data_IF_042601400954
#
_entry.id   IF_042601400954
#
_cell.length_a   1.000
_cell.length_b   1.000
_cell.length_c   1.000
_cell.angle_alpha   90.00
_cell.angle_beta   90.00
_cell.angle_gamma   90.00
#
_symmetry.space_group_name_H-M   'P 1'
#
loop_
_entity.id
_entity.type
_entity.pdbx_description
1 polymer ?
#
# COMPACT_ATOMS: atom_id res chain seq x y z
N UNK A 1 7.44 0.43 9.72
CA UNK A 1 7.49 0.39 8.24
C UNK A 1 7.89 -0.94 7.54
N UNK A 2 9.27 -1.37 7.93
CA UNK A 2 9.71 -2.66 7.63
C UNK A 2 9.04 -3.52 7.64
N UNK A 3 8.43 -3.51 8.75
CA UNK A 3 6.92 -5.14 9.39
C UNK A 3 5.73 -4.85 8.18
N UNK A 4 5.66 -3.43 7.81
CA UNK A 4 4.30 -3.27 7.28
C UNK A 4 4.44 -4.04 5.41
N UNK A 5 5.70 -3.37 5.30
CA UNK A 5 5.95 -3.92 3.83
C UNK A 5 6.30 -5.33 3.69
N UNK A 6 6.60 -6.06 4.67
CA UNK A 6 7.22 -7.62 4.62
C UNK A 6 5.83 -8.52 4.33
N UNK A 7 4.68 -7.63 4.78
CA UNK A 7 3.57 -8.27 4.90
C UNK A 7 2.31 -7.89 4.03
N UNK A 8 2.59 -6.84 3.80
CA UNK A 8 2.37 -6.40 2.33
C UNK A 8 3.21 -7.21 1.16
N UNK A 9 4.20 -7.00 0.91
CA UNK A 9 5.19 -8.61 0.35
C UNK A 9 4.28 -9.84 0.12
N UNK A 10 4.09 -10.41 1.54
CA UNK A 10 3.68 -12.00 1.53
C UNK A 10 1.66 -11.79 0.97
N UNK A 11 1.01 -10.81 1.23
CA UNK A 11 -0.31 -10.65 0.56
C UNK A 11 0.03 -10.68 -1.12
N UNK A 12 1.30 -9.55 -1.42
CA UNK A 12 1.31 -9.99 -2.39
C UNK A 12 1.78 -11.26 -3.64
N UNK A 13 2.25 -11.86 -2.69
CA UNK A 13 2.49 -13.48 -2.60
C UNK A 13 1.24 -14.15 -3.31
N UNK A 14 0.22 -13.34 -2.82
CA UNK A 14 -1.38 -14.48 -2.83
C UNK A 14 -2.07 -13.84 -4.38
N UNK A 15 -1.50 -13.03 -4.56
CA UNK A 15 -2.04 -12.52 -6.10
C UNK A 15 -1.78 -13.74 -6.94
N UNK A 16 -2.88 -13.54 -7.76
CA UNK A 16 -3.12 -14.40 -9.26
C UNK A 16 -1.53 -14.55 -10.03
N UNK A 17 -1.05 -15.63 -10.73
CA UNK A 17 0.00 -15.43 -11.39
C UNK A 17 -0.17 -14.75 -12.42
N UNK A 18 -1.26 -14.10 -13.12
CA UNK A 18 -1.25 -13.38 -14.02
C UNK A 18 -1.27 -11.70 -14.09
N UNK A 19 -0.90 -11.71 -12.77
CA UNK A 19 -1.04 -10.03 -11.96
C UNK A 19 0.75 -9.79 -11.77
N UNK A 20 1.00 -8.97 -12.67
CA UNK A 20 2.25 -7.88 -12.31
C UNK A 20 1.99 -7.21 -11.41
N UNK A 21 2.83 -6.90 -10.42
CA UNK A 21 2.63 -6.13 -8.97
C UNK A 21 3.89 -5.01 -9.01
N UNK A 22 3.62 -3.50 -9.10
CA UNK A 22 4.77 -2.99 -9.04
C UNK A 22 4.13 -1.85 -7.75
N UNK A 23 5.56 -1.87 -6.95
CA UNK A 23 5.57 -1.30 -5.52
C UNK A 23 6.01 0.00 -5.59
N UNK A 24 5.33 0.98 -4.85
CA UNK A 24 6.04 2.43 -5.06
C UNK A 24 6.18 2.65 -3.36
N UNK A 25 7.15 2.59 -2.20
CA UNK A 25 7.31 2.26 -1.51
C UNK A 25 7.68 4.00 -0.95
N UNK A 26 7.80 5.17 -1.64
CA UNK A 26 8.43 6.08 -1.72
C UNK A 26 7.74 7.41 -1.94
N UNK A 27 7.27 8.54 -1.05
CA UNK A 27 5.97 9.27 -1.55
C UNK A 27 6.98 10.77 -2.72
N UNK A 28 7.88 10.40 -2.03
CA UNK A 28 8.77 11.68 -2.55
C UNK A 28 8.89 11.68 -3.95
N UNK A 29 8.68 10.81 -4.80
CA UNK A 29 9.22 10.63 -6.73
C UNK A 29 8.41 11.77 -7.31
N UNK A 30 9.49 11.99 -7.82
CA UNK A 30 9.45 13.31 -9.12
C UNK A 30 7.98 12.67 -10.28
N UNK A 31 7.46 13.16 -10.48
CA UNK A 31 6.69 12.20 -11.99
C UNK A 31 7.21 11.66 -13.00
N UNK A 32 8.69 12.22 -13.49
CA UNK A 32 9.88 11.59 -13.78
C UNK A 32 10.49 10.07 -13.27
N UNK A 33 10.47 9.99 -12.09
CA UNK A 33 11.21 8.95 -11.19
C UNK A 33 9.83 7.72 -10.78
N UNK A 34 8.32 8.01 -11.15
CA UNK A 34 7.25 7.66 -11.33
C UNK A 34 7.65 6.38 -12.20
N UNK A 35 7.72 6.76 -13.82
CA UNK A 35 7.50 6.59 -14.82
C UNK A 35 8.75 5.53 -14.72
N UNK A 36 10.03 5.89 -14.26
CA UNK A 36 11.26 4.85 -14.36
C UNK A 36 11.18 3.85 -13.09
N UNK A 37 10.37 3.90 -12.15
CA UNK A 37 10.54 3.12 -10.99
C UNK A 37 9.56 1.95 -11.52
N UNK A 38 8.63 2.44 -12.11
CA UNK A 38 7.19 1.48 -12.97
C UNK A 38 8.36 0.29 -14.19
N UNK A 39 8.51 1.32 -14.92
CA UNK A 39 9.47 0.36 -16.48
C UNK A 39 10.92 -0.23 -15.38
N UNK A 40 11.39 0.38 -14.81
CA UNK A 40 12.21 -0.88 -13.78
C UNK A 40 11.79 -2.69 -13.30
N UNK A 41 10.56 -2.00 -12.37
CA UNK A 41 9.57 -2.55 -12.42
C UNK A 41 9.14 -3.88 -13.56
N UNK A 42 8.55 -3.16 -14.79
CA UNK A 42 8.27 -4.21 -15.83
C UNK A 42 9.57 -4.56 -16.61
N UNK A 43 10.94 -4.66 -16.01
CA UNK A 43 12.34 -4.78 -16.73
C UNK A 43 11.86 -4.03 -18.62
N UNK A 44 11.56 -2.71 -18.28
CA UNK A 44 11.62 -1.40 -19.58
C UNK A 44 12.41 -0.60 -19.39
N UNK A 45 13.25 -0.53 -20.31
CA UNK A 45 14.14 0.70 -20.64
C UNK A 45 13.46 1.86 -21.39
N UNK A 46 13.67 3.07 -20.35
CA UNK A 46 12.80 4.09 -20.82
C UNK A 46 13.99 5.09 -21.60
N UNK A 47 14.01 5.89 -22.42
CA UNK A 47 14.47 6.95 -22.95
C UNK A 47 14.58 8.17 -22.24
N UNK A 48 15.93 8.56 -22.19
CA UNK A 48 16.80 9.79 -21.73
C UNK A 48 15.72 11.09 -22.38
N UNK A 49 14.63 11.34 -22.38
CA UNK A 49 13.59 11.69 -23.11
C UNK A 49 12.57 12.87 -22.51
N UNK A 50 11.61 13.13 -23.49
CA UNK A 50 9.71 14.27 -22.80
C UNK A 50 9.70 13.00 -22.13
N UNK A 51 8.99 13.32 -21.12
CA UNK A 51 7.61 12.86 -20.64
C UNK A 51 6.65 11.91 -21.49
N UNK A 52 6.19 12.44 -22.57
CA UNK A 52 5.69 11.56 -23.49
C UNK A 52 6.23 10.52 -24.37
N UNK A 53 7.46 10.38 -24.65
CA UNK A 53 8.00 9.66 -24.93
C UNK A 53 8.07 8.19 -24.10
N UNK A 54 8.49 8.86 -22.58
CA UNK A 54 8.67 7.53 -21.42
C UNK A 54 7.08 6.75 -21.72
N UNK A 55 6.03 7.68 -21.33
CA UNK A 55 4.92 7.10 -21.44
C UNK A 55 4.31 6.32 -22.64
N UNK A 56 4.95 6.61 -23.10
CA UNK A 56 4.32 5.55 -24.95
C UNK A 56 5.10 4.70 -24.98
N UNK A 57 6.84 4.49 -24.42
CA UNK A 57 7.40 3.22 -23.96
C UNK A 57 6.75 2.34 -23.03
N UNK A 58 6.74 3.07 -22.08
CA UNK A 58 5.60 2.43 -20.74
C UNK A 58 4.49 1.72 -21.49
N UNK A 59 3.30 2.24 -22.31
CA UNK A 59 1.89 2.15 -22.84
C UNK A 59 1.82 0.73 -23.65
N UNK A 60 3.57 0.88 -24.57
CA UNK A 60 3.77 -0.23 -25.54
C UNK A 60 4.31 -1.53 -24.42
N UNK A 61 4.58 -1.42 -23.62
CA UNK A 61 4.83 -2.22 -22.76
C UNK A 61 3.61 -3.04 -21.71
N UNK A 62 2.31 -1.97 -21.39
CA UNK A 62 1.58 -2.33 -20.66
C UNK A 62 0.77 -2.89 -21.86
N UNK A 63 0.54 -2.87 -22.75
CA UNK A 63 0.09 -3.57 -24.08
C UNK A 63 0.90 -4.62 -24.44
N UNK A 64 1.65 -4.83 -24.50
CA UNK A 64 2.21 -6.36 -24.49
C UNK A 64 1.96 -7.07 -23.62
N UNK A 65 2.06 -6.55 -22.22
CA UNK A 65 1.52 -7.12 -21.32
C UNK A 65 0.04 -7.63 -21.02
N UNK A 66 -1.16 -6.67 -21.85
CA UNK A 66 -2.44 -7.32 -21.63
C UNK A 66 -2.55 -7.94 -22.67
N UNK A 67 -1.50 -8.12 -23.76
CA UNK A 67 -1.92 -9.02 -24.79
C UNK A 67 -1.18 -10.50 -24.30
N UNK A 68 -0.75 -10.87 -23.84
CA UNK A 68 -0.57 -11.73 -22.74
C UNK A 68 -1.40 -12.29 -22.00
N UNK A 69 -2.39 -11.95 -21.98
CA UNK A 69 -3.77 -11.95 -20.89
C UNK A 69 -3.05 -11.53 -19.21
N UNK A 70 -2.22 -10.98 -19.18
CA UNK A 70 -1.57 -10.39 -17.52
C UNK A 70 -2.45 -8.82 -17.56
N UNK A 71 -2.03 -8.42 -16.25
CA UNK A 71 -2.56 -7.30 -15.48
C UNK A 71 -1.73 -6.62 -14.42
N UNK A 72 -1.57 -5.15 -15.02
CA UNK A 72 -0.61 -4.66 -14.29
C UNK A 72 -1.16 -4.00 -12.64
N UNK A 73 -0.79 -4.01 -11.66
CA UNK A 73 -1.23 -3.44 -10.44
C UNK A 73 -0.28 -2.63 -10.16
N UNK A 74 -0.91 -1.45 -10.09
CA UNK A 74 1.30 -0.11 -9.26
C UNK A 74 -0.01 0.03 -8.08
N UNK A 75 0.78 -0.45 -6.79
CA UNK A 75 0.57 -0.20 -5.47
C UNK A 75 1.09 1.26 -5.09
N UNK A 76 1.16 2.25 -4.46
CA UNK A 76 1.67 3.47 -4.00
C UNK A 76 1.52 3.27 -2.38
N UNK A 77 2.52 3.54 -1.41
CA UNK A 77 2.51 3.55 -0.33
C UNK A 77 2.30 5.05 -0.18
N UNK A 78 1.80 5.58 1.45
CA UNK A 78 2.25 7.27 1.86
C UNK A 78 1.81 8.10 0.65
N UNK A 79 0.61 7.56 -0.25
CA UNK A 79 0.69 8.68 -1.40
C UNK A 79 0.08 10.16 -0.89
N UNK A 80 -0.81 10.22 0.56
CA UNK A 80 -0.83 11.24 1.18
C UNK A 80 0.26 12.51 1.05
N UNK A 81 1.08 11.76 1.19
CA UNK A 81 2.68 12.56 1.28
C UNK A 81 3.44 13.00 -0.10
N UNK A 82 2.67 12.31 -1.26
CA UNK A 82 3.28 12.71 -2.76
C UNK A 82 2.91 14.16 -2.99
N UNK A 83 3.95 14.80 -3.54
CA UNK A 83 3.79 16.02 -4.19
C UNK A 83 2.76 16.26 -4.90
N UNK A 84 1.73 17.09 -5.25
CA UNK A 84 0.44 16.87 -6.04
C UNK A 84 0.77 17.20 -7.50
N UNK A 85 1.83 17.12 -8.02
CA UNK A 85 2.36 16.83 -9.31
C UNK A 85 2.52 15.76 -9.90
N UNK A 86 2.84 15.14 -8.27
CA UNK A 86 2.88 13.54 -8.81
C UNK A 86 1.64 12.79 -9.33
N UNK A 87 0.60 12.73 -7.95
CA UNK A 87 -0.59 12.70 -8.37
C UNK A 87 -1.03 13.34 -9.50
N UNK A 88 -0.48 13.88 -10.05
CA UNK A 88 -1.32 14.50 -11.36
C UNK A 88 -0.59 13.59 -12.46
N UNK A 89 0.14 12.85 -12.02
CA UNK A 89 1.25 11.97 -13.00
C UNK A 89 0.33 10.54 -13.62
N UNK A 90 0.31 10.70 -11.67
CA UNK A 90 -0.93 9.06 -11.47
C UNK A 90 -2.11 9.37 -12.26
N UNK A 91 -2.50 10.33 -12.09
CA UNK A 91 -4.08 10.67 -13.27
C UNK A 91 -3.67 9.99 -14.69
N UNK A 92 -3.20 10.75 -15.29
CA UNK A 92 -2.17 10.66 -16.55
C UNK A 92 -2.43 9.18 -16.66
N UNK A 93 -1.17 8.31 -15.82
CA UNK A 93 -1.18 6.94 -16.21
C UNK A 93 -2.30 6.14 -16.02
N UNK A 94 -3.35 6.84 -14.93
CA UNK A 94 -4.72 5.83 -14.95
C UNK A 94 -5.57 5.86 -16.04
N UNK A 95 -5.35 7.04 -17.19
CA UNK A 95 -5.49 7.17 -18.42
C UNK A 95 -5.25 6.43 -19.69
N UNK A 96 -4.49 5.42 -19.02
CA UNK A 96 -3.63 4.39 -20.10
C UNK A 96 -5.11 3.71 -20.47
N UNK A 97 -5.36 3.60 -21.89
CA UNK A 97 -6.49 2.30 -22.04
C UNK A 97 -5.98 1.87 -23.42
N UNK A 98 -6.55 0.00 -23.54
CA UNK A 98 -6.48 -0.31 -24.77
C UNK A 98 -8.06 -0.49 -24.92
N UNK A 99 -8.59 0.05 -26.09
CA UNK A 99 -10.28 -0.86 -26.86
C UNK A 99 -11.10 -0.49 -25.29
N UNK A 100 -11.07 0.65 -24.80
CA UNK A 100 -12.34 0.39 -23.04
C UNK A 100 -11.28 -0.43 -22.15
N UNK A 101 -10.46 -1.27 -21.85
CA UNK A 101 -10.18 -1.77 -21.25
C UNK A 101 -8.65 -1.02 -20.28
N UNK A 102 -8.64 -0.57 -18.99
CA UNK A 102 -7.41 -0.69 -18.12
C UNK A 102 -6.33 -1.40 -18.45
N UNK A 103 -5.26 -1.16 -19.20
CA UNK A 103 -3.89 -1.52 -19.05
C UNK A 103 -3.25 -1.30 -17.50
N UNK A 104 -3.64 -0.40 -16.86
CA UNK A 104 -2.93 -0.40 -15.58
C UNK A 104 -3.97 -0.06 -14.41
N UNK A 105 -3.95 -0.69 -13.54
CA UNK A 105 -4.39 -0.64 -12.20
C UNK A 105 -3.52 0.28 -11.10
N UNK A 106 -4.69 0.91 -10.27
CA UNK A 106 -3.45 1.45 -9.51
C UNK A 106 -4.30 1.96 -8.07
N UNK A 107 -3.46 1.23 -7.03
CA UNK A 107 -3.92 1.34 -5.61
C UNK A 107 -3.41 2.23 -4.98
N UNK A 108 -3.57 3.27 -4.19
CA UNK A 108 -3.54 4.50 -3.63
C UNK A 108 -3.56 3.82 -2.12
N UNK A 109 -2.32 3.79 -1.10
CA UNK A 109 -2.45 3.38 0.52
C UNK A 109 -2.28 4.65 0.99
N UNK A 110 -3.00 5.51 2.17
CA UNK A 110 -2.27 6.80 2.67
C UNK A 110 -3.19 6.76 3.91
N UNK A 111 -2.90 8.31 4.54
CA UNK A 111 -3.81 8.58 5.87
C UNK A 111 -5.19 8.97 5.45
N UNK A 112 -5.60 9.26 6.01
CA UNK A 112 -6.98 10.28 5.93
C UNK A 112 -6.98 11.42 5.16
N UNK A 113 -5.91 11.84 5.70
CA UNK A 113 -5.34 13.49 4.57
C UNK A 113 -5.17 13.26 3.39
N UNK A 114 -5.22 11.57 2.85
CA UNK A 114 -5.34 11.30 1.63
C UNK A 114 -6.90 11.89 0.65
N UNK A 115 -7.82 11.55 1.45
CA UNK A 115 -9.06 11.80 1.57
C UNK A 115 -9.12 13.18 1.44
N UNK A 116 -8.70 14.23 2.34
CA UNK A 116 -9.10 15.69 2.17
C UNK A 116 -8.30 16.06 0.96
N UNK A 117 -7.10 15.96 0.81
CA UNK A 117 -6.68 15.85 -0.43
C UNK A 117 -7.02 15.62 -2.04
N UNK A 118 -7.53 14.69 -2.36
CA UNK A 118 -8.55 14.29 -2.92
C UNK A 118 -9.80 14.97 -2.93
N UNK A 119 -10.56 15.91 -2.27
CA UNK A 119 -11.38 16.21 -1.94
C UNK A 119 -11.42 17.64 -2.54
N UNK A 120 -10.22 18.45 -2.33
CA UNK A 120 -10.16 19.32 -3.41
C UNK A 120 -9.97 20.12 -3.96
N UNK A 121 -10.32 20.97 -5.45
CA UNK A 121 -10.90 21.16 -6.30
C UNK A 121 -9.91 21.27 -7.44
N UNK A 122 -8.78 21.05 -7.11
CA UNK A 122 -7.70 20.76 -7.87
C UNK A 122 -7.38 19.68 -8.43
N UNK A 123 -7.63 19.00 -7.15
CA UNK A 123 -7.55 17.22 -7.45
C UNK A 123 -9.12 16.38 -7.89
N UNK A 124 -9.98 17.13 -8.18
CA UNK A 124 -11.30 16.53 -8.54
C UNK A 124 -11.27 15.45 -9.29
N UNK A 125 -9.90 15.99 -10.84
CA UNK A 125 -10.09 14.51 -11.66
C UNK A 125 -9.02 13.60 -11.45
N UNK A 126 -8.69 13.64 -10.68
CA UNK A 126 -7.63 12.26 -9.80
C UNK A 126 -9.15 11.47 -8.88
N UNK A 127 -10.33 12.05 -8.35
CA UNK A 127 -11.19 12.09 -7.59
C UNK A 127 -11.97 10.87 -8.13
N UNK A 128 -12.28 11.42 -9.50
CA UNK A 128 -13.40 11.36 -9.77
C UNK A 128 -13.24 9.64 -11.02
N UNK A 129 -11.79 9.36 -10.94
CA UNK A 129 -11.02 8.33 -11.18
C UNK A 129 -11.07 7.10 -10.36
N UNK A 130 -11.22 7.21 -8.82
CA UNK A 130 -11.34 6.49 -7.81
C UNK A 130 -12.48 5.87 -7.60
N UNK A 131 -12.30 4.51 -8.27
CA UNK A 131 -13.54 3.59 -8.09
C UNK A 131 -13.85 2.99 -7.44
N UNK A 132 -12.96 2.72 -6.17
CA UNK A 132 -12.88 2.38 -5.12
C UNK A 132 -12.70 3.00 -3.28
N UNK A 133 -13.32 3.41 -2.56
CA UNK A 133 -12.49 3.79 -1.57
C UNK A 133 -12.90 2.88 -0.54
N UNK A 134 -11.89 2.40 0.61
CA UNK A 134 -12.07 1.34 1.52
C UNK A 134 -11.56 2.69 2.71
N UNK A 135 -12.08 2.45 3.96
CA UNK A 135 -11.10 2.74 5.16
C UNK A 135 -11.19 1.40 6.23
N UNK A 136 -9.89 1.49 6.63
CA UNK A 136 -9.33 0.41 7.56
C UNK A 136 -9.78 0.80 8.94
N UNK A 137 -10.41 0.41 9.10
CA UNK A 137 -11.04 0.93 10.76
C UNK A 137 -10.25 0.35 11.78
N UNK A 138 -9.84 0.79 13.25
CA UNK A 138 -8.89 0.57 14.43
C UNK A 138 -9.66 -0.89 14.63
N UNK A 139 -9.19 -1.71 15.58
CA UNK A 139 -9.28 -2.97 15.59
C UNK A 139 -10.26 -2.84 17.00
N UNK A 140 -11.80 -3.80 16.73
CA UNK A 140 -12.36 -3.71 17.82
C UNK A 140 -12.08 -4.49 19.22
N UNK A 141 -12.39 -4.42 19.84
CA UNK A 141 -11.43 -4.65 21.72
C UNK A 141 -11.30 -6.15 21.41
N UNK A 142 -12.11 -6.91 21.25
CA UNK A 142 -12.42 -8.19 20.84
C UNK A 142 -11.92 -9.03 20.50
N UNK A 143 -10.94 -8.27 19.55
CA UNK A 143 -10.15 -9.07 18.16
C UNK A 143 -8.57 -8.42 18.86
N UNK A 144 -8.57 -7.66 19.52
CA UNK A 144 -7.12 -7.20 20.23
C UNK A 144 -5.98 -9.01 20.14
N UNK A 145 -7.15 -9.40 21.62
CA UNK A 145 -6.09 -10.69 21.74
C UNK A 145 -5.86 -11.93 20.97
N UNK A 146 -6.94 -11.89 19.81
CA UNK A 146 -6.58 -13.00 18.84
C UNK A 146 -5.34 -12.30 18.37
N UNK A 147 -5.20 -11.02 18.02
CA UNK A 147 -4.54 -10.34 16.85
C UNK A 147 -3.04 -10.39 17.41
N UNK A 148 -2.73 -10.25 18.82
CA UNK A 148 -1.66 -10.23 19.80
C UNK A 148 -1.31 -11.60 19.49
N UNK A 149 -2.02 -12.44 19.58
CA UNK A 149 -1.42 -13.92 19.70
C UNK A 149 -0.89 -14.72 18.17
N UNK A 150 -1.85 -14.12 17.13
CA UNK A 150 -1.35 -14.14 15.91
C UNK A 150 -0.11 -13.28 15.33
N UNK A 151 0.23 -12.60 16.22
CA UNK A 151 1.40 -12.32 15.53
C UNK A 151 2.97 -12.73 16.44
N UNK A 152 2.55 -12.76 17.60
CA UNK A 152 3.58 -13.59 18.22
C UNK A 152 3.83 -15.03 17.90
N UNK A 153 2.63 -15.74 17.50
CA UNK A 153 3.02 -17.16 16.86
C UNK A 153 3.37 -17.28 15.50
N UNK A 154 3.06 -15.86 14.44
CA UNK A 154 4.13 -15.55 13.51
C UNK A 154 5.48 -15.54 13.70
N UNK A 155 5.66 -14.60 14.57
CA UNK A 155 6.76 -14.87 15.04
C UNK A 155 7.92 -15.92 15.48
N UNK A 156 7.11 -16.85 15.61
CA UNK A 156 7.63 -18.35 16.07
C UNK A 156 7.44 -18.81 17.39
N UNK A 157 6.84 -18.17 18.06
CA UNK A 157 5.73 -18.51 19.53
C UNK A 157 4.88 -19.81 19.38
N UNK A 158 5.08 -21.05 20.15
CA UNK A 158 4.30 -21.98 20.45
C UNK A 158 3.99 -22.52 21.65
N UNK A 159 3.86 -21.18 22.63
CA UNK A 159 3.68 -21.68 24.03
C UNK A 159 1.82 -21.09 24.10
N UNK A 160 1.25 -21.16 25.17
CA UNK A 160 0.14 -20.65 25.92
C UNK A 160 0.32 -19.21 25.72
N UNK A 161 -0.94 -18.56 25.50
CA UNK A 161 -1.19 -17.07 25.37
C UNK A 161 -0.42 -16.59 26.54
N UNK A 162 0.53 -15.34 26.17
CA UNK A 162 1.18 -14.80 27.32
C UNK A 162 0.52 -13.26 27.45
N UNK A 163 -0.84 -12.91 26.99
CA UNK A 163 -1.40 -11.74 27.50
C UNK A 163 -2.86 -12.27 28.36
N UNK A 164 -2.82 -11.72 29.90
CA UNK A 164 -3.78 -12.10 30.45
C UNK A 164 -5.15 -11.62 30.44
N UNK A 165 -6.46 -11.44 30.36
CA UNK A 165 -7.40 -10.64 29.95
C UNK A 165 -7.53 -8.98 30.27
N UNK A 166 -6.73 -8.80 31.27
CA UNK A 166 -6.79 -7.95 31.88
C UNK A 166 -5.58 -6.66 31.27
N UNK A 167 -4.60 -7.54 30.58
CA UNK A 167 -3.43 -6.53 30.65
C UNK A 167 -3.89 -6.37 28.69
N UNK A 168 -4.89 -7.08 28.11
CA UNK A 168 -5.61 -7.04 26.72
C UNK A 168 -6.48 -5.85 27.03
N UNK A 169 -7.55 -6.14 27.95
CA UNK A 169 -8.17 -4.35 28.37
C UNK A 169 -7.62 -3.26 28.46
N UNK A 170 -6.62 -3.28 29.26
CA UNK A 170 -5.21 -2.45 28.97
C UNK A 170 -4.95 -1.85 27.52
N UNK A 171 -4.24 -2.48 26.91
CA UNK A 171 -3.61 -2.73 26.21
C UNK A 171 -4.73 -2.15 25.12
N UNK A 172 -6.42 -2.55 25.21
CA UNK A 172 -7.30 -1.83 24.03
C UNK A 172 -7.32 -0.64 24.71
N UNK A 173 -7.90 -0.62 25.68
CA UNK A 173 -8.03 0.82 26.15
C UNK A 173 -7.16 2.07 25.45
N UNK A 174 -5.68 1.81 25.64
CA UNK A 174 -4.78 2.68 25.46
C UNK A 174 -4.08 2.93 24.26
N UNK A 175 -4.82 1.72 23.15
CA UNK A 175 -4.00 1.77 21.76
C UNK A 175 -5.38 2.22 20.94
N UNK A 176 -6.40 2.36 21.66
CA UNK A 176 -7.88 2.76 21.10
C UNK A 176 -7.84 1.65 19.69
N UNK A 177 -7.34 0.25 19.83
CA UNK A 177 -7.50 -0.05 18.34
C UNK A 177 -6.30 -0.02 17.25
N UNK A 178 -5.40 1.39 17.55
CA UNK A 178 -4.72 0.94 16.10
C UNK A 178 -3.59 0.45 16.38
N UNK A 179 -3.32 -0.44 15.37
CA UNK A 179 -2.22 -1.68 15.41
C UNK A 179 -0.88 -1.22 15.82
N UNK A 180 -0.58 -0.38 15.20
CA UNK A 180 0.88 0.41 15.59
C UNK A 180 1.05 0.32 17.20
N UNK A 181 -0.10 1.23 17.74
CA UNK A 181 0.32 1.14 19.26
C UNK A 181 -0.37 0.12 20.08
N UNK A 182 -1.34 -0.82 19.27
CA UNK A 182 -1.19 -2.41 19.77
C UNK A 182 -0.03 -3.30 20.32
N UNK A 183 1.07 -3.15 19.53
CA UNK A 183 2.12 -3.51 19.11
C UNK A 183 3.27 -3.31 19.61
N UNK A 184 3.19 -1.81 20.02
CA UNK A 184 4.49 -1.04 21.30
C UNK A 184 3.62 -1.24 22.58
N UNK A 185 2.95 -1.13 22.47
CA UNK A 185 1.94 -1.49 24.28
C UNK A 185 2.49 -3.19 24.29
N UNK A 186 1.82 -3.87 23.49
CA UNK A 186 2.49 -5.54 23.88
C UNK A 186 3.44 -5.86 24.42
N UNK A 187 5.17 -4.94 23.24
CA UNK A 187 6.07 -4.92 23.03
C UNK A 187 6.59 -4.41 24.49
N UNK A 188 6.10 -3.90 24.97
CA UNK A 188 6.61 -2.96 26.27
C UNK A 188 6.08 -3.98 27.25
N UNK A 189 5.33 -4.17 27.51
CA UNK A 189 4.64 -5.12 28.56
C UNK A 189 5.54 -6.44 28.26
N UNK A 190 5.80 -7.49 27.47
CA UNK A 190 6.78 -8.51 27.84
C UNK A 190 8.10 -8.28 28.26
N UNK A 191 8.71 -7.11 27.31
CA UNK A 191 9.66 -6.21 28.10
C UNK A 191 9.74 -6.28 29.55
N UNK A 192 9.04 -5.36 30.13
CA UNK A 192 8.66 -5.45 31.75
C UNK A 192 8.49 -6.81 32.28
N UNK A 193 7.69 -7.59 31.40
CA UNK A 193 7.54 -8.65 32.36
C UNK A 193 8.78 -9.63 32.41
N UNK A 194 9.67 -9.37 31.82
CA UNK A 194 11.32 -10.41 31.43
C UNK A 194 12.02 -9.45 32.04
N UNK A 195 11.69 -8.58 32.62
CA UNK A 195 12.66 -7.63 33.51
C UNK A 195 12.59 -8.06 34.67
N UNK A 196 11.13 -8.52 35.22
CA UNK A 196 10.91 -9.01 37.09
C UNK A 196 11.42 -10.10 36.81
#
# INVERSE_FOLDING_TARGET
>A
ARAIAARELAELEKLPPDVETVYLANPSLSAADIHHAIADELQTELPDGRAHQRLRVLQDRLLEIYAADRKVVVMIDEAHAMPSESLEEIRLLSNLESNKHKLLHIVLFGQPELDERLSRSDMRQLKERVTHNFALEPLRRNDIGDYLMFRIRAAGYRGPDLFTPAAIQLISKASEGLTRRINILADKALLSAFSE
#
